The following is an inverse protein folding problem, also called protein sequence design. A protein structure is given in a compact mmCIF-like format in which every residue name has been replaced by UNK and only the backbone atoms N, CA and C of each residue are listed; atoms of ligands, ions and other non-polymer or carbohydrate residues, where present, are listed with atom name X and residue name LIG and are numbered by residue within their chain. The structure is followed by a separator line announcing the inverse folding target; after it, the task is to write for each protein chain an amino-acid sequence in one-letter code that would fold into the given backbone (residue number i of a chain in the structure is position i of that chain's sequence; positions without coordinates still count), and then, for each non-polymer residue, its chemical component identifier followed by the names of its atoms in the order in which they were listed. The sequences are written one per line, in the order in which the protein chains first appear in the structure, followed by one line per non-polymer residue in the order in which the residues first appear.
data_IF_255723012321
#
_entry.id   IF_255723012321
#
_cell.length_a   1.000
_cell.length_b   1.000
_cell.length_c   1.000
_cell.angle_alpha   90.00
_cell.angle_beta   90.00
_cell.angle_gamma   90.00
#
_symmetry.space_group_name_H-M   'P 1'
#
loop_
_entity.id
_entity.type
_entity.pdbx_description
1 polymer ?
#
# COMPACT_ATOMS: atom_id res chain seq x y z
N UNK A 1 2.87 -14.33 -24.50
CA UNK A 1 2.29 -15.31 -23.18
C UNK A 1 1.34 -14.54 -22.09
N UNK A 2 1.43 -13.32 -22.12
CA UNK A 2 -0.02 -12.52 -21.42
C UNK A 2 -1.40 -12.14 -22.38
N UNK A 3 -0.74 -12.41 -23.68
CA UNK A 3 -1.81 -12.12 -24.70
C UNK A 3 -3.02 -13.20 -24.59
N UNK A 4 -2.85 -14.52 -23.89
CA UNK A 4 -3.83 -15.71 -24.09
C UNK A 4 -4.59 -15.84 -23.12
N UNK A 5 -4.58 -14.63 -21.37
CA UNK A 5 -5.66 -14.99 -20.49
C UNK A 5 -5.94 -13.30 -20.05
N UNK A 6 -6.41 -12.68 -21.28
CA UNK A 6 -7.46 -11.54 -20.94
C UNK A 6 -8.80 -12.07 -19.97
N UNK A 7 -8.99 -13.20 -19.80
CA UNK A 7 -9.82 -13.74 -18.55
C UNK A 7 -9.32 -13.12 -17.30
N UNK A 8 -7.94 -13.49 -16.89
CA UNK A 8 -7.54 -14.00 -15.39
C UNK A 8 -7.20 -12.45 -15.33
N UNK A 9 -6.88 -11.56 -16.10
CA UNK A 9 -6.21 -10.07 -16.03
C UNK A 9 -7.64 -9.36 -15.63
N UNK A 10 -8.79 -9.93 -16.73
CA UNK A 10 -10.49 -9.31 -16.37
C UNK A 10 -10.84 -9.69 -14.53
N UNK A 11 -10.62 -10.74 -14.46
CA UNK A 11 -10.96 -11.47 -12.49
C UNK A 11 -9.85 -11.23 -11.93
N UNK A 12 -8.78 -10.39 -11.98
CA UNK A 12 -8.13 -9.90 -11.11
C UNK A 12 -8.85 -8.06 -10.89
N UNK A 13 -9.18 -7.66 -12.18
CA UNK A 13 -9.18 -6.33 -12.29
C UNK A 13 -10.47 -6.22 -11.58
N UNK A 14 -11.54 -6.86 -11.24
CA UNK A 14 -12.70 -6.74 -11.06
C UNK A 14 -12.82 -7.25 -9.88
N UNK A 15 -11.94 -7.96 -9.28
CA UNK A 15 -11.57 -8.65 -7.55
C UNK A 15 -10.76 -7.14 -7.07
N UNK A 16 -10.29 -6.77 -7.83
CA UNK A 16 -9.46 -5.31 -7.48
C UNK A 16 -9.78 -4.22 -7.04
N UNK A 17 -10.88 -3.72 -8.29
CA UNK A 17 -12.19 -2.21 -8.12
C UNK A 17 -13.19 -2.67 -7.07
N UNK A 18 -13.45 -4.17 -6.78
CA UNK A 18 -14.51 -4.48 -5.87
C UNK A 18 -13.78 -4.11 -4.21
N UNK A 19 -13.00 -4.56 -4.32
CA UNK A 19 -11.81 -4.43 -2.79
C UNK A 19 -11.70 -2.81 -2.64
N UNK A 20 -11.33 -2.24 -3.76
CA UNK A 20 -10.91 -0.74 -3.72
C UNK A 20 -12.38 0.33 -3.08
N UNK A 21 -13.42 -0.56 -3.94
CA UNK A 21 -14.85 0.47 -3.35
C UNK A 21 -15.13 -0.10 -1.79
N UNK A 22 -14.78 -1.28 -1.71
CA UNK A 22 -15.11 -1.62 0.01
C UNK A 22 -14.17 -1.02 0.68
N UNK A 23 -13.08 -0.97 0.50
CA UNK A 23 -11.81 -0.01 1.20
C UNK A 23 -12.25 1.50 1.52
N UNK A 24 -12.97 1.97 0.42
CA UNK A 24 -12.85 3.51 0.02
C UNK A 24 -14.22 3.90 1.34
N UNK A 25 -15.16 2.79 0.94
CA UNK A 25 -16.41 2.68 1.44
C UNK A 25 -16.28 2.70 3.17
N UNK A 26 -15.23 1.61 3.25
CA UNK A 26 -14.79 1.63 4.80
C UNK A 26 -13.87 2.99 5.10
N UNK A 27 -13.06 3.54 4.48
CA UNK A 27 -12.80 4.87 5.39
C UNK A 27 -13.47 5.96 4.99
N UNK A 28 -14.49 6.25 3.94
CA UNK A 28 -15.53 7.26 4.51
C UNK A 28 -16.38 6.96 5.42
N UNK A 29 -16.95 5.81 5.67
CA UNK A 29 -18.19 5.71 6.72
C UNK A 29 -17.35 5.18 8.23
N UNK A 30 -15.70 4.53 8.61
CA UNK A 30 -15.29 4.85 9.90
C UNK A 30 -15.56 5.91 10.32
N UNK A 31 -16.89 5.56 11.72
CA UNK A 31 -17.61 6.27 13.05
C UNK A 31 -15.72 6.88 14.08
N UNK A 32 -16.16 7.67 14.33
CA UNK A 32 -14.80 7.86 15.59
C UNK A 32 -15.41 7.19 16.42
N UNK A 33 -14.83 6.01 16.21
CA UNK A 33 -14.71 5.30 17.79
C UNK A 33 -13.50 5.64 18.76
N UNK A 34 -13.81 7.39 19.38
CA UNK A 34 -12.76 7.68 20.28
C UNK A 34 -12.58 6.19 21.62
N UNK A 35 -13.39 5.66 21.37
CA UNK A 35 -12.82 4.06 22.49
C UNK A 35 -12.48 3.45 21.93
N UNK A 36 -10.71 3.62 22.29
CA UNK A 36 -10.04 2.38 23.03
C UNK A 36 -9.84 1.28 21.65
N UNK A 37 -9.08 1.82 20.53
CA UNK A 37 -7.98 0.68 20.01
C UNK A 37 -7.36 0.30 21.74
N UNK A 38 -8.17 -0.80 22.21
CA UNK A 38 -7.47 -1.68 23.07
C UNK A 38 -6.12 -2.05 21.83
N UNK A 39 -4.73 -1.17 22.13
CA UNK A 39 -3.81 -1.45 22.20
C UNK A 39 -2.90 -2.31 22.83
N UNK A 40 -3.24 -3.62 22.62
CA UNK A 40 -2.69 -5.27 22.82
C UNK A 40 -1.40 -4.38 23.29
N UNK A 41 -1.06 -3.91 24.27
CA UNK A 41 0.14 -3.73 24.71
C UNK A 41 1.18 -4.81 25.04
N UNK A 42 1.74 -5.55 23.87
CA UNK A 42 2.93 -6.54 24.14
C UNK A 42 3.71 -5.50 24.15
N UNK A 43 4.70 -5.29 25.51
CA UNK A 43 5.70 -4.28 25.74
C UNK A 43 6.99 -4.54 25.19
N UNK A 44 6.48 -4.82 23.36
CA UNK A 44 7.73 -4.66 22.65
C UNK A 44 7.85 -3.10 22.31
N UNK A 45 9.07 -2.42 21.73
CA UNK A 45 9.32 -1.65 20.97
C UNK A 45 8.40 -1.16 20.21
N UNK A 46 7.94 0.12 19.82
CA UNK A 46 6.94 0.98 18.96
C UNK A 46 7.80 0.92 17.67
N UNK A 47 9.40 0.93 17.63
CA UNK A 47 9.82 0.14 16.44
C UNK A 47 9.40 -1.06 15.61
N UNK A 48 9.21 -2.26 16.72
CA UNK A 48 9.36 -3.88 16.23
C UNK A 48 8.23 -3.83 15.93
N UNK A 49 7.25 -3.41 16.90
CA UNK A 49 5.51 -3.57 15.96
C UNK A 49 5.46 -3.03 14.55
N UNK A 50 6.09 -1.38 14.37
CA UNK A 50 6.05 -0.74 12.99
C UNK A 50 6.52 -1.55 11.91
N UNK A 51 7.95 -1.74 12.05
CA UNK A 51 9.02 -2.97 11.43
C UNK A 51 8.44 -4.61 11.20
N UNK A 52 7.46 -4.93 12.50
CA UNK A 52 6.94 -6.54 11.94
C UNK A 52 5.83 -6.49 10.57
N UNK A 53 5.20 -5.24 11.40
CA UNK A 53 3.50 -5.07 10.42
C UNK A 53 4.31 -4.72 9.23
N UNK A 54 5.46 -3.65 8.67
CA UNK A 54 5.73 -3.46 7.06
C UNK A 54 6.35 -4.53 6.96
N UNK A 55 7.12 -5.41 7.34
CA UNK A 55 7.48 -6.63 6.52
C UNK A 55 6.61 -7.76 6.14
N UNK A 56 5.79 -7.93 7.38
CA UNK A 56 4.66 -8.95 7.12
C UNK A 56 3.44 -8.16 6.51
N UNK A 57 3.15 -7.76 5.89
CA UNK A 57 2.66 -6.84 4.95
C UNK A 57 2.60 -7.59 3.55
N UNK A 58 1.63 -8.67 3.45
CA UNK A 58 1.78 -9.71 2.32
C UNK A 58 1.48 -8.77 0.64
N UNK A 59 0.30 -7.78 1.20
CA UNK A 59 0.07 -7.14 0.36
C UNK A 59 1.03 -6.29 -0.52
N UNK A 60 2.33 -5.61 0.22
CA UNK A 60 3.43 -5.05 -0.86
C UNK A 60 4.17 -6.31 -1.56
N UNK A 61 4.64 -7.39 0.10
CA UNK A 61 5.23 -8.93 -0.87
C UNK A 61 4.24 -9.40 -2.42
N UNK A 62 3.43 -8.89 -2.36
CA UNK A 62 2.55 -9.65 -3.27
C UNK A 62 2.30 -8.72 -4.55
N UNK A 63 2.52 -7.23 -4.50
CA UNK A 63 2.82 -6.26 -5.97
C UNK A 63 4.52 -6.14 -6.14
N UNK A 64 5.38 -6.21 -4.89
CA UNK A 64 6.68 -6.39 -5.21
C UNK A 64 6.88 -7.77 -6.37
N UNK A 65 6.56 -9.10 -5.70
CA UNK A 65 6.74 -10.07 -6.62
C UNK A 65 6.15 -9.82 -8.26
N UNK A 66 4.93 -9.24 -8.24
CA UNK A 66 4.19 -9.12 -9.67
C UNK A 66 5.38 -8.04 -10.54
N UNK A 67 5.60 -6.88 -9.73
CA UNK A 67 6.33 -5.90 -10.35
C UNK A 67 7.48 -6.50 -10.83
N UNK A 68 8.60 -7.00 -10.26
CA UNK A 68 9.52 -7.53 -10.24
C UNK A 68 10.11 -8.61 -10.88
N UNK A 69 9.31 -9.46 -10.89
CA UNK A 69 8.65 -10.99 -11.62
C UNK A 69 9.08 -10.91 -12.98
N UNK A 70 8.98 -9.88 -13.96
CA UNK A 70 9.40 -9.05 -14.80
C UNK A 70 10.82 -8.87 -15.23
N UNK A 71 11.70 -8.50 -14.14
CA UNK A 71 12.54 -8.38 -13.90
C UNK A 71 14.06 -9.07 -13.35
N UNK A 72 13.44 -9.92 -13.08
CA UNK A 72 14.47 -11.32 -12.58
C UNK A 72 14.57 -11.95 -13.82
N UNK A 73 15.90 -11.76 -14.48
CA UNK A 73 16.48 -12.98 -15.18
C UNK A 73 17.11 -14.11 -13.98
N UNK A 74 17.06 -14.93 -14.53
CA UNK A 74 17.83 -16.24 -13.89
C UNK A 74 19.05 -16.23 -14.42
N UNK A 75 19.20 -16.16 -15.66
CA UNK A 75 20.81 -15.65 -15.68
C UNK A 75 21.54 -14.72 -15.47
N UNK A 76 21.01 -13.80 -14.66
CA UNK A 76 21.85 -12.90 -14.35
C UNK A 76 22.62 -12.73 -13.20
N UNK A 77 24.15 -11.97 -13.31
CA UNK A 77 25.02 -12.15 -12.64
C UNK A 77 24.15 -11.46 -11.36
N UNK A 78 25.39 -12.37 -10.19
CA UNK A 78 24.94 -11.79 -8.51
C UNK A 78 24.87 -10.13 -8.40
N UNK A 79 25.68 -9.74 -9.23
CA UNK A 79 25.45 -7.92 -8.95
C UNK A 79 24.33 -7.39 -9.40
N UNK A 80 24.29 -7.66 -10.77
CA UNK A 80 22.93 -7.18 -11.22
C UNK A 80 21.56 -7.33 -10.79
N UNK A 81 21.53 -8.67 -10.13
CA UNK A 81 20.33 -9.14 -8.59
C UNK A 81 20.09 -8.33 -7.42
N UNK A 82 21.27 -7.81 -7.16
CA UNK A 82 21.55 -7.14 -6.25
C UNK A 82 21.08 -5.55 -6.34
N UNK A 83 21.81 -5.17 -7.66
CA UNK A 83 21.44 -4.06 -8.10
C UNK A 83 19.74 -3.56 -7.82
N UNK A 84 19.50 -4.47 -8.70
CA UNK A 84 17.55 -4.85 -8.85
C UNK A 84 16.78 -4.86 -7.02
N UNK A 85 17.67 -5.27 -6.41
CA UNK A 85 16.66 -5.25 -5.14
C UNK A 85 17.21 -3.84 -3.63
N UNK A 86 18.51 -3.61 -4.35
CA UNK A 86 19.02 -2.83 -3.79
C UNK A 86 18.41 -1.10 -3.88
N UNK A 87 18.24 -0.81 -5.20
CA UNK A 87 17.62 0.50 -5.44
C UNK A 87 16.34 0.43 -5.00
N UNK A 88 15.21 0.33 -5.31
CA UNK A 88 14.09 0.20 -4.85
C UNK A 88 14.29 0.66 -3.24
N UNK A 89 15.03 -0.73 -2.45
CA UNK A 89 15.11 -0.94 -1.08
C UNK A 89 15.86 0.67 -0.65
N UNK A 90 16.81 1.49 -1.14
CA UNK A 90 17.13 2.51 -0.92
C UNK A 90 16.28 3.64 -0.93
N UNK A 91 15.20 3.65 -2.02
CA UNK A 91 14.32 4.80 -2.59
C UNK A 91 13.65 5.02 -1.19
N UNK A 92 13.02 3.69 -0.85
CA UNK A 92 12.17 3.16 0.19
C UNK A 92 12.16 3.37 1.48
N UNK A 93 13.52 3.55 1.77
CA UNK A 93 13.66 3.66 2.90
C UNK A 93 14.39 5.61 3.23
N UNK A 94 14.90 5.72 2.22
CA UNK A 94 14.87 7.05 2.43
C UNK A 94 13.75 7.96 2.51
N UNK A 95 12.70 7.47 1.81
CA UNK A 95 10.95 8.19 1.71
C UNK A 95 10.42 7.71 2.83
N UNK A 96 10.67 6.49 3.42
CA UNK A 96 9.82 6.77 4.91
C UNK A 96 10.49 7.21 5.81
N UNK A 97 11.82 6.87 6.01
CA UNK A 97 12.53 8.06 7.10
C UNK A 97 12.06 9.28 7.29
N UNK A 98 12.22 9.97 5.64
CA UNK A 98 11.43 11.28 5.86
C UNK A 98 10.29 12.10 5.77
N UNK A 99 9.73 10.86 5.76
CA UNK A 99 8.09 10.75 6.15
C UNK A 99 8.17 10.81 7.58
N UNK A 100 8.88 9.35 8.08
CA UNK A 100 8.53 9.61 9.47
C UNK A 100 9.49 10.77 10.26
N UNK A 101 10.52 11.48 9.75
CA UNK A 101 11.15 12.19 10.19
C UNK A 101 10.21 13.45 10.27
N UNK A 102 9.38 13.83 9.00
CA UNK A 102 8.32 14.80 8.67
C UNK A 102 7.09 14.74 9.88
N UNK A 103 6.75 13.50 10.18
CA UNK A 103 5.39 13.23 11.21
C UNK A 103 5.80 13.47 12.62
N UNK A 104 6.91 12.81 12.89
CA UNK A 104 7.74 12.90 14.54
C UNK A 104 7.85 14.58 15.06
N UNK A 105 8.85 14.90 13.89
CA UNK A 105 9.61 15.47 14.19
C UNK A 105 9.48 17.08 13.99
N UNK A 106 8.24 17.44 13.24
CA UNK A 106 7.76 19.40 13.16
C UNK A 106 6.17 18.75 13.76
N UNK A 107 5.97 18.42 14.63
CA UNK A 107 4.72 18.61 15.12
C UNK A 107 3.30 18.03 14.52
N UNK A 108 3.65 17.41 13.21
CA UNK A 108 2.66 17.10 12.23
C UNK A 108 1.86 15.79 12.40
N UNK A 109 2.18 15.20 13.37
CA UNK A 109 1.44 14.66 14.27
C UNK A 109 -0.01 14.71 14.67
N UNK A 110 -0.14 15.90 15.31
CA UNK A 110 -1.09 16.63 15.80
C UNK A 110 -1.63 16.88 14.53
N UNK A 111 -1.37 17.69 13.56
CA UNK A 111 -2.41 17.91 12.27
C UNK A 111 -2.93 16.66 11.61
N UNK A 112 -2.05 15.68 11.91
CA UNK A 112 -2.71 14.50 11.17
C UNK A 112 -3.69 13.69 11.88
N UNK A 113 -3.60 13.82 13.29
CA UNK A 113 -4.76 13.66 13.95
C UNK A 113 -6.17 14.55 13.96
N UNK A 114 -5.77 15.45 13.86
CA UNK A 114 -6.70 16.70 14.14
C UNK A 114 -7.70 16.52 12.94
N UNK A 115 -6.98 16.08 11.65
CA UNK A 115 -6.99 16.08 10.22
C UNK A 115 -7.48 14.63 10.02
N UNK A 116 -7.67 13.75 10.65
CA UNK A 116 -7.28 12.02 10.07
C UNK A 116 -8.74 12.16 9.46
N UNK A 117 -9.38 12.31 9.81
CA UNK A 117 -10.58 12.23 9.24
C UNK A 117 -10.74 12.50 7.88
N UNK A 118 -10.82 13.84 7.66
CA UNK A 118 -10.61 14.14 6.69
C UNK A 118 -9.60 13.90 5.19
N UNK A 119 -8.23 13.65 5.95
CA UNK A 119 -7.54 12.78 4.95
C UNK A 119 -8.02 11.01 4.78
N UNK A 120 -9.00 10.79 5.91
CA UNK A 120 -9.00 9.30 5.31
C UNK A 120 -10.49 9.77 4.47
N UNK A 121 -11.30 10.42 4.39
CA UNK A 121 -12.35 10.78 3.62
C UNK A 121 -11.49 10.91 1.97
N UNK A 122 -10.51 11.87 2.38
CA UNK A 122 -9.84 12.39 0.79
C UNK A 122 -9.54 10.78 0.05
N UNK A 123 -8.62 10.05 1.18
CA UNK A 123 -8.09 8.98 0.37
C UNK A 123 -9.46 7.96 -0.04
N UNK A 124 -10.25 7.61 0.46
CA UNK A 124 -11.75 6.85 0.43
C UNK A 124 -12.18 7.19 -0.40
N UNK A 125 -12.50 8.66 -1.07
CA UNK A 125 -12.83 9.18 -2.33
C UNK A 125 -11.94 8.59 -3.82
N UNK A 126 -10.07 9.01 -3.06
CA UNK A 126 -9.34 8.83 -4.10
C UNK A 126 -9.64 7.04 -4.95
N UNK A 127 -9.74 6.20 -4.04
CA UNK A 127 -9.63 4.95 -3.80
C UNK A 127 -11.18 4.43 -4.73
N UNK A 128 -12.23 5.20 -4.57
CA UNK A 128 -13.23 4.91 -5.51
C UNK A 128 -13.37 5.35 -7.11
N UNK A 129 -12.48 6.44 -6.72
CA UNK A 129 -12.31 7.12 -8.13
C UNK A 129 -11.53 6.18 -9.20
N UNK A 130 -10.21 5.81 -8.41
CA UNK A 130 -9.48 4.53 -9.12
C UNK A 130 -10.01 3.25 -9.52
N UNK A 131 -11.04 3.08 -8.56
CA UNK A 131 -11.91 1.85 -9.18
C UNK A 131 -12.60 1.79 -9.90
N UNK A 132 -13.51 2.97 -10.15
CA UNK A 132 -14.47 3.61 -11.48
C UNK A 132 -13.56 3.58 -12.74
N UNK A 133 -12.28 4.28 -12.53
CA UNK A 133 -11.43 4.07 -13.64
C UNK A 133 -10.62 2.97 -14.20
N UNK A 134 -10.59 1.80 -13.42
CA UNK A 134 -9.88 0.57 -13.65
C UNK A 134 -11.30 -0.07 -14.04
N UNK A 135 -12.75 0.36 -13.66
CA UNK A 135 -14.27 -0.52 -14.45
C UNK A 135 -14.31 0.20 -15.53
N UNK A 136 -14.05 1.62 -16.00
CA UNK A 136 -14.10 2.09 -17.54
C UNK A 136 -13.42 1.91 -18.02
N UNK A 137 -12.03 1.57 -17.86
CA UNK A 137 -10.74 0.72 -19.32
C UNK A 137 -11.47 -0.33 -19.41
N UNK A 138 -12.06 -0.78 -18.53
CA UNK A 138 -12.53 -2.40 -18.63
C UNK A 138 -13.61 -2.67 -20.16
N UNK A 139 -14.52 -1.74 -20.03
CA UNK A 139 -15.36 -1.51 -20.81
C UNK A 139 -14.96 -0.50 -21.92
N UNK A 140 -13.56 -0.64 -22.24
CA UNK A 140 -13.16 0.60 -23.47
C UNK A 140 -12.19 -0.81 -24.15
N UNK A 141 -11.98 -1.73 -23.17
CA UNK A 141 -10.93 -2.92 -23.73
C UNK A 141 -11.99 -3.84 -24.66
#
# INVERSE_FOLDING_TARGET
ILRKSETIFFVIQICGSLFLIILGFIFIFKKNNENQIETYQIHSSSFAQGFIIAIINPKILIWFIAIYSQFIDINASLLNKTILVLTPSIIDAIWYSLVAILVTGYGLKEILNKKKFMIQKIIGILLILIAFSLIYSLIRF
#
